data_IF_329353935026
#
_entry.id   IF_329353935026
#
_cell.length_a   1.000
_cell.length_b   1.000
_cell.length_c   1.000
_cell.angle_alpha   90.00
_cell.angle_beta   90.00
_cell.angle_gamma   90.00
#
_symmetry.space_group_name_H-M   'P 1'
#
loop_
_entity.id
_entity.type
_entity.pdbx_description
1 polymer ?
#
# COMPACT_ATOMS: atom_id res chain seq x y z
N UNK A 1 -19.14 50.39 -2.48
CA UNK A 1 -18.29 48.84 -3.12
C UNK A 1 -17.32 48.88 -2.62
N UNK A 2 -17.29 47.18 -2.54
CA UNK A 2 -16.00 46.63 -2.72
C UNK A 2 -14.98 46.54 -1.99
N UNK A 3 -15.05 46.39 -0.41
CA UNK A 3 -14.09 45.63 0.26
C UNK A 3 -14.60 44.67 1.32
N UNK A 4 -15.84 43.71 1.77
CA UNK A 4 -16.42 43.08 2.31
C UNK A 4 -16.31 41.55 1.88
N UNK A 5 -15.42 41.67 0.56
CA UNK A 5 -15.18 40.00 0.01
C UNK A 5 -13.91 39.36 -0.05
N UNK A 6 -13.20 39.44 1.01
CA UNK A 6 -12.09 38.77 1.26
C UNK A 6 -12.32 38.20 2.14
N UNK A 7 -12.99 37.54 3.35
CA UNK A 7 -13.31 37.02 4.32
C UNK A 7 -13.82 34.93 4.31
N UNK A 8 -13.95 34.95 3.11
CA UNK A 8 -15.07 33.88 3.04
C UNK A 8 -13.90 32.50 1.97
N UNK A 9 -12.54 32.47 1.90
CA UNK A 9 -11.78 31.82 0.91
C UNK A 9 -11.16 30.90 1.75
N UNK A 10 -11.16 30.33 3.15
CA UNK A 10 -10.08 30.49 4.16
C UNK A 10 -10.41 29.22 4.47
N UNK A 11 -11.36 28.67 4.68
CA UNK A 11 -11.78 27.26 4.81
C UNK A 11 -12.25 25.89 3.96
N UNK A 12 -11.13 26.17 2.93
CA UNK A 12 -11.00 24.70 2.43
C UNK A 12 -10.98 23.56 3.27
N UNK A 13 -12.00 22.57 3.44
CA UNK A 13 -11.61 21.26 4.13
C UNK A 13 -10.62 20.74 3.76
N UNK A 14 -9.31 20.76 3.92
CA UNK A 14 -8.41 19.69 3.55
C UNK A 14 -8.96 18.36 4.03
N UNK A 15 -9.57 17.69 3.26
CA UNK A 15 -9.89 16.31 3.06
C UNK A 15 -8.19 15.72 2.84
N UNK A 16 -7.55 16.00 3.56
CA UNK A 16 -6.46 14.83 3.60
C UNK A 16 -7.75 13.12 4.15
N UNK A 17 -7.79 12.78 2.51
CA UNK A 17 -7.60 11.21 2.60
C UNK A 17 -6.55 10.56 3.28
N UNK A 18 -6.95 10.46 4.38
CA UNK A 18 -5.33 9.54 5.62
C UNK A 18 -6.20 8.15 4.73
N UNK A 19 -5.51 7.69 3.54
CA UNK A 19 -5.26 6.39 3.15
C UNK A 19 -4.95 5.54 4.31
N UNK A 20 -5.74 4.89 4.91
CA UNK A 20 -5.74 3.96 6.51
C UNK A 20 -4.36 2.79 6.50
N UNK A 21 -3.21 4.09 7.08
CA UNK A 21 -1.76 3.29 6.57
C UNK A 21 -1.94 2.53 8.05
N UNK A 22 -1.64 0.47 7.25
CA UNK A 22 -1.90 -0.38 8.18
C UNK A 22 -0.70 -0.41 9.13
N UNK A 23 -0.25 -1.24 10.32
CA UNK A 23 0.57 -1.39 11.50
C UNK A 23 1.99 -1.86 10.68
N UNK A 24 2.69 -1.78 11.30
CA UNK A 24 4.09 -2.15 10.87
C UNK A 24 4.00 -3.89 10.58
N UNK A 25 3.16 -4.21 11.80
CA UNK A 25 3.53 -5.85 11.61
C UNK A 25 2.66 -6.39 10.60
N UNK A 26 1.36 -5.92 10.33
CA UNK A 26 0.37 -5.82 9.00
C UNK A 26 1.21 -5.84 7.92
N UNK A 27 2.16 -4.98 7.27
CA UNK A 27 3.04 -4.29 6.26
C UNK A 27 3.81 -5.49 6.24
N UNK A 28 4.60 -5.67 7.15
CA UNK A 28 5.28 -6.80 7.31
C UNK A 28 4.67 -8.58 6.80
N UNK A 29 3.40 -8.96 7.35
CA UNK A 29 3.09 -10.19 7.04
C UNK A 29 2.63 -10.25 5.58
N UNK A 30 2.18 -8.85 5.10
CA UNK A 30 1.73 -8.07 3.81
C UNK A 30 3.14 -8.43 2.68
N UNK A 31 4.82 -8.09 3.05
CA UNK A 31 5.62 -8.01 2.29
C UNK A 31 5.85 -9.14 2.40
N UNK A 32 5.84 -10.33 3.11
CA UNK A 32 6.27 -11.87 3.44
C UNK A 32 5.31 -12.73 2.97
N UNK A 33 4.00 -12.49 2.33
CA UNK A 33 3.06 -12.80 1.54
C UNK A 33 4.05 -12.56 0.01
N UNK A 34 4.35 -11.66 -0.05
CA UNK A 34 4.37 -11.42 -1.20
C UNK A 34 5.98 -11.73 -2.22
N UNK A 35 6.51 -11.69 -0.88
CA UNK A 35 8.08 -12.87 -1.15
C UNK A 35 7.69 -14.02 -1.13
N UNK A 36 6.73 -14.99 -0.52
CA UNK A 36 6.51 -16.32 -1.12
C UNK A 36 6.17 -16.33 -2.05
N UNK A 37 5.21 -15.66 -2.87
CA UNK A 37 4.25 -15.88 -4.17
C UNK A 37 5.49 -15.36 -4.74
N UNK A 38 6.44 -14.41 -4.70
CA UNK A 38 7.15 -13.99 -5.84
C UNK A 38 8.31 -15.83 -5.58
N UNK A 39 8.23 -16.79 -4.48
CA UNK A 39 9.48 -17.57 -4.59
C UNK A 39 8.29 -18.85 -4.88
N UNK A 40 6.91 -18.73 -4.84
CA UNK A 40 6.30 -20.29 -5.61
C UNK A 40 6.30 -19.76 -7.44
N UNK A 41 6.48 -18.17 -7.93
CA UNK A 41 6.45 -18.09 -9.30
C UNK A 41 8.31 -18.25 -9.63
N UNK A 42 8.95 -19.10 -9.02
CA UNK A 42 10.36 -19.33 -9.00
C UNK A 42 10.24 -20.57 -9.73
N UNK A 43 9.16 -21.04 -9.05
CA UNK A 43 9.03 -22.86 -9.46
C UNK A 43 8.05 -23.22 -10.26
N UNK A 44 7.95 -24.17 -10.74
CA UNK A 44 7.57 -25.11 -12.29
C UNK A 44 5.82 -24.66 -11.64
N UNK A 45 5.07 -24.18 -12.51
CA UNK A 45 3.28 -24.06 -12.57
C UNK A 45 2.93 -24.75 -13.36
N UNK A 46 1.85 -25.23 -13.35
CA UNK A 46 0.57 -25.04 -14.70
C UNK A 46 0.23 -23.28 -15.06
N UNK A 47 -0.73 -23.10 -16.11
CA UNK A 47 -0.74 -22.14 -16.58
C UNK A 47 -1.84 -21.08 -15.83
N UNK A 48 -2.59 -21.88 -15.35
CA UNK A 48 -4.01 -21.87 -14.50
C UNK A 48 -3.43 -21.28 -13.12
N UNK A 49 -2.83 -22.02 -12.46
CA UNK A 49 -2.15 -21.50 -11.01
C UNK A 49 -0.71 -20.62 -11.13
N UNK A 50 -0.26 -20.45 -12.70
CA UNK A 50 0.72 -19.31 -12.65
C UNK A 50 0.13 -17.38 -13.30
N UNK A 51 -0.92 -17.38 -13.37
CA UNK A 51 -1.94 -16.54 -13.90
C UNK A 51 -2.63 -16.19 -12.14
N UNK A 52 -2.87 -16.79 -11.36
CA UNK A 52 -3.45 -16.88 -9.98
C UNK A 52 -2.13 -16.32 -9.02
N UNK A 53 -1.04 -16.94 -9.35
CA UNK A 53 -0.09 -16.33 -8.45
C UNK A 53 0.67 -14.88 -8.77
N UNK A 54 0.33 -14.26 -10.35
CA UNK A 54 0.35 -13.10 -10.86
C UNK A 54 -0.61 -12.05 -10.23
N UNK A 55 -1.65 -12.68 -10.45
CA UNK A 55 -2.49 -11.47 -9.96
C UNK A 55 -2.53 -11.21 -8.32
N UNK A 56 -2.72 -12.81 -7.43
CA UNK A 56 -2.28 -12.47 -6.10
C UNK A 56 -0.91 -10.95 -5.89
N UNK A 57 0.12 -11.32 -6.68
CA UNK A 57 1.24 -10.69 -6.51
C UNK A 57 1.08 -9.31 -7.20
N UNK A 58 0.46 -8.65 -8.07
CA UNK A 58 -0.46 -7.57 -8.36
C UNK A 58 -0.65 -7.16 -7.04
N UNK A 59 -2.07 -7.66 -6.44
CA UNK A 59 -3.21 -6.81 -5.31
C UNK A 59 -2.12 -6.84 -4.28
N UNK A 60 -0.99 -7.35 -3.99
CA UNK A 60 0.29 -7.57 -2.76
C UNK A 60 1.08 -6.13 -2.87
N UNK A 61 1.10 -5.92 -4.17
CA UNK A 61 1.84 -4.53 -4.52
C UNK A 61 0.75 -3.53 -4.42
N UNK A 62 -0.10 -3.59 -5.08
CA UNK A 62 -1.01 -2.36 -4.84
C UNK A 62 -1.60 -2.20 -3.11
N UNK A 63 -1.98 -3.08 -2.31
CA UNK A 63 -2.05 -2.70 -1.35
C UNK A 63 -1.11 -2.72 0.24
N UNK A 64 0.64 -2.70 -0.64
CA UNK A 64 1.70 -2.24 0.14
C UNK A 64 1.93 -0.99 -0.55
N UNK A 65 1.79 -0.40 -1.81
CA UNK A 65 1.73 0.68 -1.97
C UNK A 65 1.44 1.72 -1.35
N UNK A 66 -0.02 1.20 -1.40
CA UNK A 66 -1.56 2.26 -0.55
C UNK A 66 -1.50 2.46 0.56
N UNK A 67 -1.02 1.23 1.67
CA UNK A 67 -1.40 1.40 2.82
C UNK A 67 0.11 1.48 3.58
N UNK A 68 0.77 0.52 3.03
CA UNK A 68 2.29 1.03 3.65
C UNK A 68 3.20 1.74 2.88
N UNK A 69 3.00 3.27 3.99
CA UNK A 69 4.30 4.28 3.33
C UNK A 69 5.41 4.21 4.34
N UNK A 70 6.46 4.08 3.86
CA UNK A 70 7.56 4.17 4.47
C UNK A 70 8.07 5.30 5.63
N UNK A 71 8.45 4.53 6.83
CA UNK A 71 10.33 3.62 6.78
C UNK A 71 10.14 2.61 7.45
N UNK A 72 10.17 1.18 6.40
CA UNK A 72 10.51 0.06 6.96
C UNK A 72 12.20 0.27 7.15
N UNK A 73 12.85 0.90 8.71
CA UNK A 73 13.44 0.39 9.33
C UNK A 73 13.14 -0.98 9.53
N UNK A 74 14.52 -1.84 9.12
CA UNK A 74 14.90 -3.04 8.60
C UNK A 74 14.48 -3.23 10.40
N UNK A 75 13.63 -4.70 10.21
CA UNK A 75 13.08 -5.32 11.53
C UNK A 75 14.72 -5.66 12.14
N UNK A 76 15.27 -5.80 13.49
CA UNK A 76 16.14 -6.22 13.88
C UNK A 76 16.24 -7.99 13.61
N UNK A 77 16.86 -8.78 13.12
CA UNK A 77 17.44 -9.97 13.50
C UNK A 77 16.88 -10.89 14.02
N UNK A 78 16.08 -11.37 14.79
CA UNK A 78 15.19 -12.29 15.74
C UNK A 78 15.92 -13.79 15.73
#
# INVERSE_FOLDING_TARGET
>A
MRQIVFCLLLLQPFTMQAATQFSQSECQKLNAQRLEVRKQLRQPYDADHGQKLQDKLQQLERVLKNHCKKPVKDAPPQ
#
